data_IF_339772150924
#
_entry.id   IF_339772150924
#
_cell.length_a   1.000
_cell.length_b   1.000
_cell.length_c   1.000
_cell.angle_alpha   90.00
_cell.angle_beta   90.00
_cell.angle_gamma   90.00
#
_symmetry.space_group_name_H-M   'P 1'
#
loop_
_entity.id
_entity.type
_entity.pdbx_description
1 polymer ?
#
# COMPACT_ATOMS: atom_id res chain seq x y z
N UNK A 1 19.12 -61.30 2.43
CA UNK A 1 19.68 -60.94 1.42
C UNK A 1 19.53 -61.29 -0.28
N UNK A 2 18.19 -62.12 -0.85
CA UNK A 2 17.75 -62.29 -1.87
C UNK A 2 16.86 -61.52 -2.38
N UNK A 3 16.03 -60.78 -1.30
CA UNK A 3 15.03 -59.45 -1.87
C UNK A 3 15.81 -58.26 -2.04
N UNK A 4 17.04 -57.68 -1.96
CA UNK A 4 17.82 -56.47 -1.68
C UNK A 4 18.40 -56.93 -2.89
N UNK A 5 18.83 -57.54 -3.24
CA UNK A 5 19.88 -58.20 -4.60
C UNK A 5 18.66 -58.10 -5.85
N UNK A 6 17.33 -58.37 -5.69
CA UNK A 6 16.60 -58.63 -6.93
C UNK A 6 15.63 -56.87 -7.29
N UNK A 7 15.92 -56.14 -6.35
CA UNK A 7 15.71 -54.68 -5.93
C UNK A 7 16.18 -53.85 -6.65
N UNK A 8 17.32 -54.79 -6.36
CA UNK A 8 18.51 -54.11 -7.17
C UNK A 8 18.95 -54.06 -8.71
N UNK A 9 18.64 -55.36 -9.22
CA UNK A 9 18.21 -55.42 -10.28
C UNK A 9 17.45 -54.98 -11.34
N UNK A 10 16.17 -54.88 -10.75
CA UNK A 10 14.64 -54.11 -11.25
C UNK A 10 15.31 -52.67 -11.39
N UNK A 11 15.96 -51.86 -10.33
CA UNK A 11 16.29 -50.69 -10.19
C UNK A 11 17.33 -50.09 -11.25
N UNK A 12 18.33 -51.07 -11.93
CA UNK A 12 19.55 -51.15 -12.84
C UNK A 12 18.64 -51.28 -13.93
N UNK A 13 18.10 -52.53 -14.29
CA UNK A 13 17.29 -52.38 -15.49
C UNK A 13 15.73 -51.43 -15.96
N UNK A 14 15.79 -51.29 -14.59
CA UNK A 14 14.57 -49.81 -14.97
C UNK A 14 15.25 -48.16 -15.74
N UNK A 15 16.11 -48.49 -15.04
CA UNK A 15 16.92 -46.85 -15.41
C UNK A 15 17.52 -47.60 -16.75
N UNK A 16 18.21 -48.39 -17.09
CA UNK A 16 18.60 -48.69 -18.49
C UNK A 16 17.81 -48.79 -19.42
N UNK A 17 16.51 -49.29 -18.85
CA UNK A 17 15.96 -49.49 -20.18
C UNK A 17 15.06 -47.44 -20.10
N UNK A 18 15.15 -47.00 -19.08
CA UNK A 18 14.81 -45.59 -19.20
C UNK A 18 15.61 -44.78 -20.25
N UNK A 19 17.21 -45.08 -20.04
CA UNK A 19 17.81 -44.04 -20.74
C UNK A 19 17.95 -44.71 -22.11
N UNK A 20 17.39 -46.17 -22.61
CA UNK A 20 17.43 -46.07 -24.25
C UNK A 20 16.41 -45.75 -24.73
N UNK A 21 15.05 -44.97 -24.13
CA UNK A 21 13.84 -44.06 -24.17
C UNK A 21 14.20 -42.68 -24.02
N UNK A 22 15.10 -42.06 -23.89
CA UNK A 22 15.74 -41.14 -23.62
C UNK A 22 14.47 -39.88 -23.83
N UNK A 23 14.40 -39.81 -25.43
CA UNK A 23 13.34 -38.77 -25.63
C UNK A 23 12.12 -38.90 -24.33
N UNK A 24 11.93 -39.85 -24.10
CA UNK A 24 10.09 -40.08 -23.19
C UNK A 24 10.43 -39.53 -21.86
N UNK A 25 11.84 -40.15 -21.55
CA UNK A 25 12.30 -39.96 -19.96
C UNK A 25 12.57 -37.77 -20.37
N UNK A 26 13.08 -37.49 -20.79
CA UNK A 26 13.47 -36.34 -21.04
C UNK A 26 12.31 -35.56 -21.48
N UNK A 27 11.06 -35.67 -21.94
CA UNK A 27 9.38 -35.13 -22.52
C UNK A 27 8.78 -35.29 -21.14
N UNK A 28 8.72 -36.28 -20.27
CA UNK A 28 7.81 -36.16 -19.05
C UNK A 28 8.69 -35.11 -18.12
N UNK A 29 10.22 -35.39 -17.53
CA UNK A 29 10.63 -34.34 -16.79
C UNK A 29 10.56 -33.01 -17.22
N UNK A 30 10.76 -32.74 -18.96
CA UNK A 30 10.19 -30.99 -18.95
C UNK A 30 8.69 -30.72 -18.79
N UNK A 31 7.79 -31.74 -18.75
CA UNK A 31 6.42 -31.56 -18.69
C UNK A 31 6.07 -31.40 -17.40
N UNK A 32 6.32 -32.37 -15.81
CA UNK A 32 7.10 -31.75 -14.74
C UNK A 32 7.63 -30.76 -14.43
N UNK A 33 8.91 -30.08 -14.92
CA UNK A 33 9.34 -29.21 -14.90
C UNK A 33 8.73 -27.68 -14.91
N UNK A 34 7.98 -27.79 -16.64
CA UNK A 34 6.86 -26.39 -16.92
C UNK A 34 5.89 -26.48 -16.13
N UNK A 35 5.04 -27.68 -15.31
CA UNK A 35 4.15 -27.50 -14.49
C UNK A 35 4.58 -27.27 -13.35
N UNK A 36 6.03 -27.49 -13.04
CA UNK A 36 6.29 -26.57 -11.28
C UNK A 36 6.66 -24.85 -11.54
N UNK A 37 7.35 -24.46 -12.57
CA UNK A 37 7.55 -23.42 -12.93
C UNK A 37 6.24 -22.45 -13.15
N UNK A 38 5.14 -23.03 -14.10
CA UNK A 38 3.94 -22.35 -14.10
C UNK A 38 3.30 -22.26 -12.62
N UNK A 39 3.11 -22.83 -11.98
CA UNK A 39 2.38 -23.37 -10.40
C UNK A 39 3.08 -22.22 -9.70
N UNK A 40 4.78 -22.46 -9.72
CA UNK A 40 5.75 -20.95 -8.81
C UNK A 40 5.58 -19.49 -9.34
N UNK A 41 5.34 -19.33 -10.48
CA UNK A 41 4.94 -18.04 -11.29
C UNK A 41 3.35 -17.49 -10.39
N UNK A 42 2.64 -18.85 -11.03
CA UNK A 42 1.15 -18.08 -10.15
C UNK A 42 0.74 -17.69 -8.48
N UNK A 43 2.20 -18.43 -7.75
CA UNK A 43 1.95 -17.86 -6.49
C UNK A 43 2.86 -17.13 -6.33
N UNK A 44 3.91 -16.48 -6.67
CA UNK A 44 4.54 -15.33 -6.96
C UNK A 44 3.77 -14.13 -7.50
N UNK A 45 2.91 -14.71 -8.35
CA UNK A 45 1.71 -13.47 -8.84
C UNK A 45 0.98 -12.80 -8.20
N UNK A 46 0.47 -14.22 -7.29
CA UNK A 46 -0.54 -13.93 -6.30
C UNK A 46 -0.20 -13.15 -4.83
N UNK A 47 0.92 -13.31 -4.34
CA UNK A 47 1.46 -12.68 -3.44
C UNK A 47 2.06 -10.90 -3.63
N UNK A 48 2.49 -11.07 -5.09
CA UNK A 48 2.56 -9.95 -5.57
C UNK A 48 1.00 -8.84 -5.46
N UNK A 49 0.23 -9.36 -5.88
CA UNK A 49 -1.38 -8.75 -6.12
C UNK A 49 -1.83 -8.66 -4.48
N UNK A 50 -1.72 -9.68 -3.96
CA UNK A 50 -2.11 -9.45 -2.16
C UNK A 50 -1.43 -8.47 -1.90
N UNK A 51 -0.33 -8.06 -1.98
CA UNK A 51 0.73 -6.55 -1.67
C UNK A 51 -0.44 -5.40 -1.89
N UNK A 52 0.05 -5.29 -3.52
CA UNK A 52 -0.36 -4.71 -3.82
C UNK A 52 -2.21 -3.84 -3.63
N UNK A 53 -2.98 -4.86 -3.07
CA UNK A 53 -4.72 -4.48 -3.21
C UNK A 53 -4.65 -4.30 -1.73
N UNK A 54 -3.21 -4.71 -0.83
CA UNK A 54 -3.35 -4.35 0.51
C UNK A 54 -3.02 -3.03 0.55
N UNK A 55 -1.93 -2.65 -0.33
CA UNK A 55 -1.59 -0.87 0.25
C UNK A 55 -2.35 0.02 -0.81
N UNK A 56 -2.61 -0.28 -1.93
CA UNK A 56 -4.95 0.40 -2.18
C UNK A 56 -5.37 0.42 -1.30
N UNK A 57 -5.79 -0.11 -0.33
CA UNK A 57 -6.53 -0.33 0.31
C UNK A 57 -6.28 0.22 1.82
N UNK A 58 -5.19 0.85 2.29
CA UNK A 58 -4.53 1.35 2.94
C UNK A 58 -4.63 3.04 2.37
N UNK A 59 -4.61 3.18 1.24
CA UNK A 59 -4.29 4.20 0.89
C UNK A 59 -5.39 5.14 0.73
N UNK A 60 -6.71 4.47 0.45
CA UNK A 60 -8.11 4.70 0.34
C UNK A 60 -8.84 4.93 1.21
N UNK A 61 -7.81 4.76 2.93
CA UNK A 61 -8.28 5.33 4.19
C UNK A 61 -7.48 6.27 4.09
N UNK A 62 -6.18 6.87 3.80
CA UNK A 62 -5.84 7.98 4.32
C UNK A 62 -6.79 9.38 3.59
N UNK A 63 -7.12 10.34 4.45
CA UNK A 63 -7.97 11.19 4.14
C UNK A 63 -6.85 12.80 4.87
N UNK A 64 -6.77 13.95 3.75
CA UNK A 64 -6.12 14.61 4.20
C UNK A 64 -7.31 16.33 4.37
N UNK A 65 -6.97 16.28 5.67
CA UNK A 65 -7.68 17.51 5.96
C UNK A 65 -6.84 18.76 6.31
N UNK A 66 -7.60 19.92 5.53
CA UNK A 66 -6.82 21.27 5.63
C UNK A 66 -7.57 22.43 6.29
N UNK A 67 -6.72 22.68 7.32
CA UNK A 67 -7.54 23.67 8.12
C UNK A 67 -7.02 25.32 7.39
N UNK A 68 -8.20 26.26 7.99
CA UNK A 68 -8.02 27.73 7.43
C UNK A 68 -6.72 28.40 7.70
N UNK A 69 -6.38 29.28 6.44
CA UNK A 69 -4.90 29.68 7.11
C UNK A 69 -4.71 30.49 7.96
N UNK A 70 -5.74 31.14 8.78
CA UNK A 70 -6.19 32.31 9.54
C UNK A 70 -6.11 31.21 10.89
N UNK A 71 -6.40 29.51 10.96
CA UNK A 71 -6.38 29.01 12.13
C UNK A 71 -4.98 29.68 12.90
N UNK A 72 -5.46 29.38 14.33
CA UNK A 72 -4.42 29.61 15.67
C UNK A 72 -4.32 28.29 15.75
N UNK A 73 -3.17 27.92 16.33
CA UNK A 73 -2.36 27.03 16.87
C UNK A 73 -3.13 25.82 17.56
N UNK A 74 -3.58 26.52 19.03
CA UNK A 74 -4.33 26.51 19.78
C UNK A 74 -5.57 25.74 19.21
N UNK A 75 -6.47 26.90 18.19
CA UNK A 75 -7.83 25.75 17.25
C UNK A 75 -7.26 24.47 16.40
N UNK A 76 -6.14 24.88 15.89
CA UNK A 76 -5.94 23.04 15.27
C UNK A 76 -5.62 22.46 16.35
N UNK A 77 -5.40 22.41 17.28
CA UNK A 77 -4.83 21.03 18.18
C UNK A 77 -6.11 21.42 18.91
N UNK A 78 -7.48 21.86 18.79
CA UNK A 78 -8.56 21.68 19.01
C UNK A 78 -9.83 20.57 18.35
N UNK A 79 -8.82 21.10 16.91
CA UNK A 79 -9.74 20.39 15.57
C UNK A 79 -9.12 18.90 15.64
N UNK A 80 -7.62 18.64 16.34
CA UNK A 80 -6.98 17.22 16.50
C UNK A 80 -7.65 16.11 17.49
N UNK A 81 -7.92 17.16 18.61
CA UNK A 81 -8.99 16.47 19.47
C UNK A 81 -10.01 15.72 18.97
N UNK A 82 -10.80 16.60 18.42
CA UNK A 82 -12.31 15.87 18.00
C UNK A 82 -11.71 14.96 16.63
N UNK A 83 -10.35 14.99 15.77
CA UNK A 83 -10.08 14.09 14.89
C UNK A 83 -10.03 12.71 15.65
N UNK A 84 -9.10 12.76 16.51
CA UNK A 84 -8.40 11.18 17.36
C UNK A 84 -9.82 11.26 18.32
N UNK A 85 -10.67 11.63 19.00
CA UNK A 85 -12.27 11.19 19.67
C UNK A 85 -13.14 10.64 18.67
N UNK A 86 -12.79 10.22 17.48
CA UNK A 86 -13.48 10.16 16.37
C UNK A 86 -13.77 8.43 16.12
N UNK A 87 -14.82 7.42 16.80
CA UNK A 87 -14.23 6.17 16.51
C UNK A 87 -13.81 5.50 15.45
N UNK A 88 -14.09 5.86 13.93
CA UNK A 88 -13.97 5.76 12.89
C UNK A 88 -12.68 5.91 12.70
N UNK A 89 -11.64 6.74 13.34
CA UNK A 89 -10.09 7.15 13.07
C UNK A 89 -8.95 6.07 14.00
N UNK A 90 -7.91 5.67 13.19
CA UNK A 90 -6.76 5.05 13.54
C UNK A 90 -6.06 5.95 14.18
N UNK A 91 -6.34 5.88 15.96
CA UNK A 91 -5.51 6.88 16.52
C UNK A 91 -4.22 7.14 16.69
N UNK A 92 -3.35 5.94 16.07
CA UNK A 92 -1.80 5.89 15.86
C UNK A 92 -1.18 6.81 14.27
N UNK A 93 -2.25 7.06 13.60
CA UNK A 93 -1.71 7.33 12.25
C UNK A 93 -2.83 8.40 12.25
N UNK A 94 -2.71 9.49 12.97
CA UNK A 94 -2.81 10.43 12.99
C UNK A 94 -1.96 11.55 12.81
N UNK A 95 -1.49 12.35 11.78
CA UNK A 95 -0.49 13.27 11.71
C UNK A 95 -0.81 14.70 11.60
N UNK A 96 -0.10 15.29 12.07
CA UNK A 96 -0.17 17.06 12.06
C UNK A 96 1.09 17.54 11.33
N UNK A 97 0.82 18.05 10.55
CA UNK A 97 1.72 18.78 9.00
C UNK A 97 1.64 20.00 9.63
N UNK A 98 3.04 20.75 10.07
CA UNK A 98 2.72 22.42 9.93
C UNK A 98 2.79 22.83 9.17
N UNK A 99 2.35 24.10 8.95
CA UNK A 99 2.70 25.38 7.29
C UNK A 99 3.87 25.42 7.30
N UNK A 100 5.12 25.22 7.77
CA UNK A 100 5.92 24.91 7.20
C UNK A 100 6.87 23.73 6.61
N UNK A 101 6.23 22.73 7.27
CA UNK A 101 6.51 21.09 6.59
C UNK A 101 5.06 21.00 5.41
N UNK A 102 4.54 21.89 5.00
CA UNK A 102 3.47 21.85 3.87
C UNK A 102 4.24 22.78 2.67
N UNK A 103 4.76 23.77 3.32
CA UNK A 103 5.65 24.70 1.98
C UNK A 103 6.52 24.24 2.06
N UNK A 104 7.55 23.20 2.55
CA UNK A 104 8.70 21.84 2.13
C UNK A 104 8.11 21.34 1.27
N UNK A 105 7.14 20.89 1.33
CA UNK A 105 6.72 19.50 0.53
C UNK A 105 6.12 20.04 -0.85
N UNK A 106 5.31 21.04 -0.83
CA UNK A 106 5.31 21.73 -1.91
C UNK A 106 6.37 21.83 -2.78
N UNK A 107 7.61 22.81 -2.17
CA UNK A 107 8.82 22.79 -2.59
C UNK A 107 9.78 21.88 -3.31
N UNK A 108 9.22 20.79 -2.86
CA UNK A 108 10.05 19.18 -3.26
C UNK A 108 8.94 18.76 -3.98
N UNK A 109 7.92 19.15 -4.36
CA UNK A 109 7.25 18.48 -5.31
C UNK A 109 7.25 19.22 -6.19
N UNK A 110 7.65 20.25 -6.49
CA UNK A 110 8.22 21.48 -7.76
C UNK A 110 9.58 21.76 -7.69
N UNK A 111 9.93 20.60 -7.68
CA UNK A 111 11.93 20.41 -8.10
C UNK A 111 11.78 21.27 -9.03
N UNK A 112 11.39 21.57 -10.46
CA UNK A 112 12.09 22.57 -11.71
C UNK A 112 11.31 24.20 -11.32
N UNK A 113 10.59 24.19 -10.45
CA UNK A 113 9.87 25.41 -10.36
C UNK A 113 10.49 26.53 -8.67
N UNK A 114 11.36 25.78 -8.31
CA UNK A 114 11.54 26.42 -6.69
C UNK A 114 11.43 27.76 -6.83
N UNK A 115 11.36 28.54 -7.63
CA UNK A 115 11.89 30.36 -8.02
C UNK A 115 10.59 30.53 -7.63
N UNK A 116 9.78 30.09 -7.54
CA UNK A 116 8.35 30.56 -7.57
C UNK A 116 8.22 30.89 -6.07
N UNK A 117 8.42 29.94 -5.19
CA UNK A 117 8.68 29.77 -3.74
C UNK A 117 9.61 30.35 -2.86
N UNK A 118 10.75 31.31 -3.57
CA UNK A 118 11.64 31.94 -3.30
C UNK A 118 11.30 32.99 -2.27
N UNK A 119 10.28 33.72 -2.19
CA UNK A 119 9.63 34.70 -1.45
C UNK A 119 8.14 34.12 -0.64
N UNK A 120 7.84 32.54 -0.66
CA UNK A 120 6.44 32.41 -0.12
C UNK A 120 6.60 32.06 0.96
N UNK A 121 5.98 32.70 1.76
CA UNK A 121 5.71 32.94 2.98
C UNK A 121 5.03 31.40 4.03
N UNK A 122 5.28 30.80 4.94
CA UNK A 122 4.47 30.23 5.39
C UNK A 122 2.78 30.02 5.58
N UNK A 123 3.07 31.10 6.37
CA UNK A 123 1.65 31.92 6.71
C UNK A 123 0.85 31.79 5.53
N UNK A 124 0.84 31.44 4.36
CA UNK A 124 -0.32 31.61 3.28
C UNK A 124 -0.42 29.95 3.20
N UNK A 125 0.61 28.90 3.80
CA UNK A 125 0.14 27.35 3.70
C UNK A 125 -0.99 27.23 5.10
N UNK A 126 -1.46 25.99 4.81
CA UNK A 126 -2.73 25.40 5.77
C UNK A 126 -1.63 24.98 6.48
N UNK A 127 -2.77 24.59 7.74
CA UNK A 127 -1.93 23.87 8.85
C UNK A 127 -2.95 21.89 7.94
N UNK A 128 -2.70 21.03 8.02
CA UNK A 128 -2.78 19.54 7.39
C UNK A 128 -3.11 18.55 8.20
N UNK A 129 -3.93 17.73 8.50
CA UNK A 129 -4.05 16.62 9.00
C UNK A 129 -4.16 15.13 8.29
N UNK A 130 -3.31 14.44 7.86
CA UNK A 130 -3.26 12.94 7.77
C UNK A 130 -3.66 12.54 8.21
N UNK A 131 -5.19 11.86 8.08
CA UNK A 131 -5.59 10.99 9.46
C UNK A 131 -6.38 9.54 8.37
N UNK A 132 -5.83 8.55 8.99
CA UNK A 132 -6.30 7.26 8.73
C UNK A 132 -7.12 6.16 9.17
N UNK A 133 -8.31 6.05 8.64
CA UNK A 133 -9.80 5.53 8.73
C UNK A 133 -9.29 3.86 9.13
N UNK A 134 -10.37 3.47 10.10
CA UNK A 134 -10.18 1.86 10.36
C UNK A 134 -10.65 0.95 8.71
N UNK A 135 -11.43 1.79 8.72
CA UNK A 135 -12.23 1.12 7.11
C UNK A 135 -12.71 2.40 6.05
N UNK A 136 -12.49 2.03 4.78
CA UNK A 136 -13.06 2.56 3.39
C UNK A 136 -14.39 3.07 3.63
N UNK A 137 -15.28 2.00 3.79
CA UNK A 137 -16.90 2.29 4.26
C UNK A 137 -17.10 4.38 4.86
N UNK A 138 -15.93 4.23 5.89
CA UNK A 138 -16.22 5.13 6.56
C UNK A 138 -15.83 6.81 6.00
N UNK A 139 -15.05 6.58 4.81
CA UNK A 139 -14.61 8.08 4.28
C UNK A 139 -15.71 9.01 4.13
N UNK A 140 -16.46 8.41 3.01
CA UNK A 140 -17.41 9.71 2.28
C UNK A 140 -18.45 10.21 3.97
N UNK A 141 -19.00 9.26 4.90
CA UNK A 141 -19.18 10.01 6.09
C UNK A 141 -18.30 10.76 6.73
N UNK A 142 -17.58 10.44 7.03
CA UNK A 142 -16.48 11.22 8.07
C UNK A 142 -15.89 12.68 7.34
N UNK A 143 -15.78 12.82 5.95
CA UNK A 143 -15.16 13.50 5.06
C UNK A 143 -16.41 14.45 5.25
N UNK A 144 -17.55 14.08 5.07
CA UNK A 144 -18.70 15.32 5.25
C UNK A 144 -19.24 15.52 6.75
N UNK A 145 -19.06 14.72 7.44
CA UNK A 145 -18.71 15.11 9.26
C UNK A 145 -18.03 16.57 9.14
N UNK A 146 -16.69 16.11 8.74
CA UNK A 146 -15.47 17.11 9.15
C UNK A 146 -15.23 18.49 8.45
N UNK A 147 -15.94 18.40 7.11
CA UNK A 147 -16.45 19.71 6.36
C UNK A 147 -17.03 20.39 7.24
N UNK A 148 -18.59 19.69 8.53
CA UNK A 148 -19.11 20.86 9.08
C UNK A 148 -18.42 21.35 9.89
N UNK A 149 -16.94 20.78 10.45
CA UNK A 149 -16.45 21.43 11.66
C UNK A 149 -15.31 22.67 11.34
N UNK A 150 -15.91 23.55 12.06
CA UNK A 150 -16.19 25.23 11.82
C UNK A 150 -14.35 25.11 11.74
N UNK A 151 -13.26 25.95 10.97
CA UNK A 151 -12.02 26.37 10.77
C UNK A 151 -11.37 24.75 10.00
N UNK A 152 -12.21 24.23 9.69
CA UNK A 152 -11.57 23.17 8.35
C UNK A 152 -12.21 23.43 6.66
N UNK A 153 -11.00 24.13 5.69
CA UNK A 153 -11.45 24.44 4.82
C UNK A 153 -11.56 23.46 3.74
N UNK A 154 -10.59 22.56 3.70
CA UNK A 154 -11.06 21.52 2.56
C UNK A 154 -10.77 20.04 3.36
N UNK A 155 -11.03 19.08 2.71
CA UNK A 155 -11.15 17.25 3.16
C UNK A 155 -10.82 16.85 2.28
N UNK A 156 -9.94 16.42 1.33
CA UNK A 156 -9.58 15.05 -0.03
C UNK A 156 -9.25 14.25 0.54
N UNK A 157 -10.19 13.09 -0.15
CA UNK A 157 -9.87 11.89 0.30
C UNK A 157 -9.49 11.14 -1.42
N UNK A 158 -8.54 9.99 -0.91
CA UNK A 158 -8.06 9.40 -2.11
C UNK A 158 -8.98 8.64 -2.83
N UNK A 159 -10.49 8.51 -2.53
CA UNK A 159 -11.53 8.46 -3.41
C UNK A 159 -12.07 8.75 -4.65
N UNK A 160 -11.88 9.90 -4.71
CA UNK A 160 -12.49 11.06 -5.52
C UNK A 160 -11.24 11.15 -6.35
N UNK A 161 -10.42 10.89 -6.57
CA UNK A 161 -9.19 11.12 -7.85
C UNK A 161 -9.53 9.84 -9.22
N UNK A 162 -10.67 9.41 -9.36
CA UNK A 162 -10.65 8.53 -10.57
C UNK A 162 -11.94 8.64 -10.99
#
# INVERSE_FOLDING_TARGET
MRKIRTFYYILRQGMANSFKNWHMLFSSIFVIFVSLYIMGCLVMLSVNLQRILTDLSEQQKEILIDCSTEISDAASLSIADIIIDDSRVNKDKVYRISKEENLKNAIEMFEEEQDLFENFDADYMYVSFKVQLKSVKNVEQFSEDMKKVPGIEEVTDNTSGY
#
